data_IF_384345503374
#
_entry.id   IF_384345503374
#
_cell.length_a   1.000
_cell.length_b   1.000
_cell.length_c   1.000
_cell.angle_alpha   90.00
_cell.angle_beta   90.00
_cell.angle_gamma   90.00
#
_symmetry.space_group_name_H-M   'P 1'
#
loop_
_entity.id
_entity.type
_entity.pdbx_description
1 polymer ?
#
# COMPACT_ATOMS: atom_id res chain seq x y z
N UNK A 1 -22.79 5.64 -3.88
CA UNK A 1 -22.20 6.90 -4.58
C UNK A 1 -20.98 5.67 -5.38
N UNK A 2 -20.74 5.93 -6.74
CA UNK A 2 -19.92 5.33 -7.98
C UNK A 2 -18.95 6.57 -7.98
N UNK A 3 -17.74 5.74 -7.81
CA UNK A 3 -16.33 6.89 -8.58
C UNK A 3 -15.29 5.90 -9.21
N UNK A 4 -14.74 6.34 -10.08
CA UNK A 4 -14.01 6.25 -11.42
C UNK A 4 -12.13 6.85 -10.98
N UNK A 5 -11.70 5.61 -10.60
CA UNK A 5 -10.29 6.26 -10.00
C UNK A 5 -9.75 5.82 -11.06
N UNK A 6 -8.43 6.51 -12.16
CA UNK A 6 -7.84 6.41 -12.91
C UNK A 6 -6.49 5.68 -12.48
N UNK A 7 -5.86 4.29 -12.64
CA UNK A 7 -5.10 3.86 -11.97
C UNK A 7 -3.96 4.79 -12.20
N UNK A 8 -3.67 5.56 -13.26
CA UNK A 8 -2.60 6.29 -13.42
C UNK A 8 -2.18 7.43 -12.25
N UNK A 9 -3.75 8.11 -11.61
CA UNK A 9 -3.69 9.31 -10.64
C UNK A 9 -3.53 8.41 -9.01
N UNK A 10 -4.54 7.67 -8.91
CA UNK A 10 -4.21 6.55 -7.67
C UNK A 10 -4.40 5.32 -7.69
N UNK A 11 -3.77 4.53 -7.14
CA UNK A 11 -3.70 3.09 -7.22
C UNK A 11 -3.32 2.48 -5.99
N UNK A 12 -3.58 1.33 -5.69
CA UNK A 12 -3.14 0.42 -4.68
C UNK A 12 -2.85 -0.71 -5.15
N UNK A 13 -1.37 -0.96 -4.81
CA UNK A 13 -0.52 -2.39 -5.53
C UNK A 13 0.34 -2.52 -4.27
N UNK A 14 0.73 -3.69 -4.14
CA UNK A 14 1.67 -4.38 -3.68
C UNK A 14 3.29 -4.50 -3.85
N UNK A 15 4.17 -4.89 -3.32
CA UNK A 15 5.68 -4.78 -3.59
C UNK A 15 5.91 -5.64 -5.00
N UNK A 16 4.77 -6.33 -5.36
CA UNK A 16 5.05 -7.73 -6.08
C UNK A 16 4.33 -7.08 -7.23
N UNK A 17 3.83 -5.61 -7.47
CA UNK A 17 2.93 -5.23 -8.56
C UNK A 17 1.64 -5.77 -8.80
N UNK A 18 1.16 -6.28 -8.02
CA UNK A 18 -0.41 -7.06 -7.92
C UNK A 18 -1.31 -6.16 -7.13
N UNK A 19 -2.31 -6.01 -7.16
CA UNK A 19 -3.63 -5.47 -6.89
C UNK A 19 -3.90 -5.43 -5.33
N UNK A 20 -3.87 -4.16 -4.31
CA UNK A 20 -3.97 -4.43 -3.72
C UNK A 20 -5.38 -3.51 -3.02
N UNK A 21 -6.14 -3.92 -1.87
CA UNK A 21 -7.39 -2.72 -1.86
C UNK A 21 -7.23 -1.46 -1.36
N UNK A 22 -8.03 -0.52 -1.88
CA UNK A 22 -8.03 1.11 -0.94
C UNK A 22 -8.96 0.52 -0.05
N UNK A 23 -8.12 1.74 0.88
CA UNK A 23 -8.89 1.74 2.47
C UNK A 23 -9.82 3.12 2.27
N UNK A 24 -11.16 2.61 2.62
CA UNK A 24 -12.20 4.15 2.50
C UNK A 24 -13.06 4.14 3.82
N UNK A 25 -12.42 5.66 4.12
CA UNK A 25 -12.84 6.12 5.71
C UNK A 25 -14.21 7.17 5.49
N UNK A 26 -14.67 7.38 6.35
CA UNK A 26 -15.21 8.94 6.54
C UNK A 26 -14.57 9.04 8.64
N UNK A 27 -13.86 10.45 8.09
CA UNK A 27 -12.67 10.25 9.66
C UNK A 27 -11.83 9.30 9.94
N UNK A 28 -12.77 8.73 11.70
CA UNK A 28 -11.94 7.42 11.80
C UNK A 28 -12.49 5.97 11.78
N UNK A 29 -13.90 6.19 10.74
CA UNK A 29 -14.57 5.00 10.71
C UNK A 29 -14.17 4.39 9.32
N UNK A 30 -14.02 3.38 9.18
CA UNK A 30 -13.82 2.57 8.06
C UNK A 30 -15.05 2.44 7.43
N UNK A 31 -15.31 2.43 6.05
CA UNK A 31 -16.44 2.18 5.09
C UNK A 31 -16.81 1.05 4.26
N UNK A 32 -17.38 0.44 4.55
CA UNK A 32 -17.40 -0.65 3.43
C UNK A 32 -18.15 -0.43 1.74
N UNK A 33 -17.13 -1.08 0.92
CA UNK A 33 -17.23 -0.53 -0.55
C UNK A 33 -17.28 -1.72 -1.25
N UNK A 34 -17.78 -1.46 -2.67
CA UNK A 34 -17.60 -2.55 -3.80
C UNK A 34 -16.42 -2.29 -4.25
N UNK A 35 -15.61 -3.09 -5.20
CA UNK A 35 -14.71 -2.63 -6.23
C UNK A 35 -14.80 -3.51 -7.43
N UNK A 36 -14.54 -2.87 -8.61
CA UNK A 36 -14.69 -3.04 -10.23
C UNK A 36 -13.55 -2.99 -10.48
N UNK A 37 -12.40 -4.16 -11.40
CA UNK A 37 -10.99 -3.41 -11.44
C UNK A 37 -11.09 -3.74 -12.81
N UNK A 38 -10.51 -2.90 -13.22
CA UNK A 38 -9.94 -2.90 -14.79
C UNK A 38 -7.95 -2.64 -15.27
N UNK A 39 -7.60 -3.00 -16.46
CA UNK A 39 -6.40 -2.53 -16.06
C UNK A 39 -5.87 -0.87 -16.21
N UNK A 40 -6.94 0.04 -16.52
CA UNK A 40 -6.90 1.58 -16.61
C UNK A 40 -7.61 2.09 -15.40
N UNK A 41 -8.93 1.77 -14.93
CA UNK A 41 -9.42 2.47 -13.92
C UNK A 41 -9.76 1.18 -13.24
N UNK A 42 -10.11 1.83 -11.88
CA UNK A 42 -11.31 1.19 -10.64
C UNK A 42 -12.01 1.75 -10.30
N UNK A 43 -12.81 1.32 -9.75
CA UNK A 43 -14.16 1.92 -9.94
C UNK A 43 -14.67 1.45 -8.46
N UNK A 44 -14.91 2.25 -7.58
CA UNK A 44 -15.45 1.91 -5.76
C UNK A 44 -17.13 2.86 -5.94
N UNK A 45 -18.07 1.75 -5.42
CA UNK A 45 -19.22 1.65 -5.03
C UNK A 45 -19.32 2.01 -3.68
N UNK A 46 -19.13 3.14 -2.66
CA UNK A 46 -19.42 3.09 -1.40
C UNK A 46 -20.65 3.59 -1.01
N UNK A 47 -21.38 2.78 0.15
CA UNK A 47 -22.40 3.17 0.63
C UNK A 47 -21.78 4.02 1.95
N UNK A 48 -22.44 5.11 2.25
CA UNK A 48 -22.67 6.11 3.42
C UNK A 48 -23.13 6.46 4.14
N UNK A 49 -23.51 6.87 5.32
CA UNK A 49 -24.61 7.27 6.32
C UNK A 49 -24.71 8.51 5.89
N UNK A 50 -26.19 9.00 6.06
CA UNK A 50 -26.66 9.96 6.05
C UNK A 50 -25.97 11.43 7.50
N UNK A 51 -25.20 12.60 6.63
CA UNK A 51 -24.40 13.00 7.97
C UNK A 51 -22.95 13.25 7.46
N UNK A 52 -22.59 11.98 6.17
CA UNK A 52 -21.23 12.04 6.03
C UNK A 52 -20.63 13.29 5.41
N UNK A 53 -19.84 13.80 5.96
CA UNK A 53 -19.32 15.06 5.54
C UNK A 53 -18.45 14.93 4.77
N UNK A 54 -17.08 13.95 4.84
CA UNK A 54 -16.20 13.84 4.17
C UNK A 54 -15.87 12.03 3.90
N UNK A 55 -15.19 11.71 2.78
CA UNK A 55 -14.76 10.36 2.69
C UNK A 55 -13.76 10.69 1.98
N UNK A 56 -12.35 10.20 2.55
CA UNK A 56 -10.93 9.87 2.39
C UNK A 56 -10.72 8.26 1.92
N UNK A 57 -10.25 8.21 0.71
CA UNK A 57 -9.31 7.05 -0.15
C UNK A 57 -8.12 6.92 -0.40
N UNK A 58 -7.95 5.82 0.20
CA UNK A 58 -6.16 5.94 0.56
C UNK A 58 -5.84 4.77 -0.56
N UNK A 59 -5.18 4.97 -1.46
CA UNK A 59 -3.90 4.34 -2.23
C UNK A 59 -2.66 4.07 -1.53
N UNK A 60 -2.11 2.51 -1.62
CA UNK A 60 -0.91 2.13 -1.16
C UNK A 60 -0.56 1.53 -2.20
N UNK A 61 1.38 2.45 -2.14
CA UNK A 61 2.12 1.63 -3.04
C UNK A 61 3.13 1.76 -2.33
N UNK A 62 3.77 0.57 -2.54
CA UNK A 62 5.09 0.40 -2.06
C UNK A 62 6.27 0.99 -2.77
N UNK A 63 6.86 2.25 -1.91
CA UNK A 63 7.61 3.32 -2.80
C UNK A 63 9.08 2.17 -1.93
N UNK A 64 10.17 1.27 -2.51
CA UNK A 64 11.44 1.05 -2.20
C UNK A 64 12.61 2.22 -1.67
N UNK A 65 12.29 1.65 -0.27
CA UNK A 65 12.90 2.87 0.76
C UNK A 65 14.60 3.11 0.08
N UNK A 66 14.98 1.79 -0.49
CA UNK A 66 16.15 1.92 -1.08
C UNK A 66 16.01 0.78 -2.74
N UNK A 67 16.34 1.37 -3.62
CA UNK A 67 16.45 0.30 -4.47
C UNK A 67 17.03 -0.75 -4.79
N UNK A 68 18.40 -0.96 -4.01
CA UNK A 68 19.18 -1.71 -3.42
C UNK A 68 19.00 -2.22 -1.51
N UNK A 69 18.20 -2.11 -1.16
CA UNK A 69 17.60 -2.13 -0.06
C UNK A 69 18.79 -3.60 0.41
N UNK A 70 18.29 -4.73 -0.39
CA UNK A 70 18.43 -5.91 -0.48
C UNK A 70 20.18 -6.16 0.05
N UNK A 71 20.71 -5.16 -1.15
CA UNK A 71 22.06 -5.78 -1.03
C UNK A 71 22.79 -4.83 -0.20
N UNK A 72 22.19 -3.64 0.19
CA UNK A 72 22.34 -2.86 1.27
C UNK A 72 22.51 -4.03 2.48
N UNK A 73 21.45 -4.12 2.99
CA UNK A 73 21.06 -5.53 4.25
C UNK A 73 21.78 -6.78 3.72
N UNK A 74 22.48 -7.32 3.04
CA UNK A 74 23.79 -8.46 2.48
C UNK A 74 25.19 -7.68 3.00
N UNK A 75 25.30 -6.65 2.76
CA UNK A 75 26.52 -5.98 3.10
C UNK A 75 26.78 -5.57 4.38
N UNK A 76 25.56 -5.19 5.43
CA UNK A 76 25.44 -4.39 6.68
C UNK A 76 25.50 -6.38 7.49
N UNK A 77 24.76 -7.20 6.79
CA UNK A 77 24.28 -8.54 7.87
C UNK A 77 25.71 -9.30 8.00
N UNK A 78 26.28 -9.83 6.75
CA UNK A 78 27.29 -10.74 6.54
C UNK A 78 28.20 -9.99 7.41
N UNK A 79 28.98 -9.16 7.23
CA UNK A 79 30.10 -8.81 8.25
C UNK A 79 29.66 -8.55 9.47
N UNK A 80 28.71 -8.30 9.52
CA UNK A 80 28.06 -8.21 11.64
C UNK A 80 28.07 -9.77 11.85
N UNK A 81 27.48 -10.98 11.40
CA UNK A 81 27.44 -12.28 11.58
C UNK A 81 28.93 -12.57 11.50
N UNK A 82 29.86 -12.46 10.69
CA UNK A 82 30.89 -12.60 10.69
C UNK A 82 31.86 -12.54 11.87
N UNK A 83 31.78 -10.96 12.42
CA UNK A 83 32.63 -10.57 13.12
C UNK A 83 31.81 -11.02 15.14
N UNK A 84 30.53 -10.93 14.72
CA UNK A 84 29.81 -11.57 16.01
C UNK A 84 30.43 -13.10 16.73
N UNK A 85 30.44 -13.74 15.27
CA UNK A 85 31.46 -15.07 15.68
C UNK A 85 32.49 -15.36 16.53
N UNK A 86 33.42 -14.04 15.65
CA UNK A 86 34.71 -14.17 16.31
C UNK A 86 34.99 -13.72 17.62
N UNK A 87 33.73 -13.08 18.70
CA UNK A 87 33.77 -12.09 19.68
C UNK A 87 33.79 -13.65 20.84
N UNK A 88 32.64 -13.78 20.52
CA UNK A 88 32.37 -15.46 21.44
C UNK A 88 32.91 -16.64 21.91
N UNK A 89 34.39 -16.56 20.98
CA UNK A 89 35.64 -16.90 21.29
C UNK A 89 36.85 -16.50 22.52
#
# INVERSE_FOLDING_TARGET
>A
MSLNLPRELIDAKKADGNDDVYVVSSGKQALKFDETKTNTVRTLAISYPAGTNEISIYGTRVVPEFPISILVLVIALIPTIFFSRKMIR
#
